data_IF_477210538095
#
_entry.id   IF_477210538095
#
_cell.length_a   1.000
_cell.length_b   1.000
_cell.length_c   1.000
_cell.angle_alpha   90.00
_cell.angle_beta   90.00
_cell.angle_gamma   90.00
#
_symmetry.space_group_name_H-M   'P 1'
#
loop_
_entity.id
_entity.type
_entity.pdbx_description
1 polymer ?
#
# COMPACT_ATOMS: atom_id res chain seq x y z
N UNK A 1 -20.60 -4.00 5.80
CA UNK A 1 -20.34 -5.30 6.30
C UNK A 1 -19.86 -5.22 7.93
N UNK A 2 -20.65 -5.53 8.60
CA UNK A 2 -20.27 -5.21 10.22
C UNK A 2 -20.80 -4.41 10.83
N UNK A 3 -21.88 -4.42 11.99
CA UNK A 3 -22.30 -3.56 12.84
C UNK A 3 -20.92 -2.57 13.30
N UNK A 4 -21.57 -1.27 13.35
CA UNK A 4 -20.53 -0.63 13.63
C UNK A 4 -20.22 -0.43 16.00
N UNK A 5 -19.70 -1.87 15.73
CA UNK A 5 -19.36 -1.94 17.31
C UNK A 5 -18.14 -1.10 17.73
N UNK A 6 -17.75 -0.64 17.30
CA UNK A 6 -16.52 0.25 17.53
C UNK A 6 -16.62 1.98 16.98
N UNK A 7 -16.26 2.64 17.98
CA UNK A 7 -16.68 3.91 17.71
C UNK A 7 -15.39 5.03 17.53
N UNK A 8 -14.81 4.19 16.93
CA UNK A 8 -13.02 5.04 16.30
C UNK A 8 -12.20 3.95 16.22
N UNK A 9 -10.77 4.26 15.23
CA UNK A 9 -9.79 3.61 15.12
C UNK A 9 -9.25 3.25 15.94
N UNK A 10 -9.13 3.91 17.33
CA UNK A 10 -8.38 3.17 18.86
C UNK A 10 -8.81 2.17 19.65
N UNK A 11 -10.10 2.26 19.60
CA UNK A 11 -11.41 1.02 19.62
C UNK A 11 -10.89 -0.32 19.05
N UNK A 12 -11.09 -0.10 17.80
CA UNK A 12 -10.26 -1.25 16.91
C UNK A 12 -8.96 -1.65 16.79
N UNK A 13 -8.12 -0.64 17.39
CA UNK A 13 -6.58 -0.82 17.68
C UNK A 13 -6.74 -1.69 19.07
N UNK A 14 -7.73 -1.20 19.86
CA UNK A 14 -7.27 -1.97 21.50
C UNK A 14 -8.39 -3.33 21.06
N UNK A 15 -9.48 -3.52 20.42
CA UNK A 15 -9.80 -5.12 20.18
C UNK A 15 -8.69 -5.94 19.80
N UNK A 16 -8.35 -5.54 18.81
CA UNK A 16 -6.71 -5.99 17.98
C UNK A 16 -6.10 -6.98 18.72
N UNK A 17 -5.53 -6.14 19.34
CA UNK A 17 -4.61 -6.60 20.64
C UNK A 17 -4.92 -7.39 21.74
N UNK A 18 -6.19 -7.32 22.20
CA UNK A 18 -6.76 -7.73 22.70
C UNK A 18 -7.31 -9.42 22.57
N UNK A 19 -7.21 -9.48 21.19
CA UNK A 19 -8.19 -10.71 20.41
C UNK A 19 -6.67 -11.61 20.42
N UNK A 20 -5.48 -11.02 19.83
CA UNK A 20 -4.23 -11.58 19.49
C UNK A 20 -3.76 -11.86 20.66
N UNK A 21 -3.36 -11.32 22.19
CA UNK A 21 -3.44 -11.58 23.72
C UNK A 21 -3.70 -12.37 23.56
N UNK A 22 -4.99 -12.75 23.74
CA UNK A 22 -5.72 -13.71 23.91
C UNK A 22 -4.89 -15.77 23.78
N UNK A 23 -4.33 -14.95 22.43
CA UNK A 23 -3.52 -16.56 21.71
C UNK A 23 -2.54 -16.75 22.14
N UNK A 24 -1.61 -15.41 22.13
CA UNK A 24 -0.34 -15.12 21.99
C UNK A 24 -0.12 -15.51 23.72
N UNK A 25 -0.88 -14.91 24.61
CA UNK A 25 -0.77 -14.95 26.03
C UNK A 25 -0.12 -13.91 26.84
N UNK A 26 0.19 -12.81 26.17
CA UNK A 26 0.14 -11.23 26.68
C UNK A 26 -0.10 -9.94 25.74
N UNK A 27 -0.47 -8.79 26.24
CA UNK A 27 -0.48 -7.92 25.56
C UNK A 27 0.55 -7.16 24.42
N UNK A 28 2.04 -7.57 25.54
CA UNK A 28 3.22 -6.97 25.11
C UNK A 28 4.11 -8.10 23.67
N UNK A 29 3.42 -9.41 23.60
CA UNK A 29 3.72 -10.64 22.46
C UNK A 29 2.45 -9.63 21.59
N UNK A 30 1.06 -9.54 21.89
CA UNK A 30 0.07 -9.20 20.62
C UNK A 30 0.75 -7.96 20.07
N UNK A 31 1.66 -6.84 20.77
CA UNK A 31 1.90 -5.78 20.15
C UNK A 31 3.20 -6.15 19.48
N UNK A 32 4.06 -6.92 19.87
CA UNK A 32 5.03 -7.52 18.76
C UNK A 32 4.75 -8.08 17.68
N UNK A 33 4.06 -8.59 18.05
CA UNK A 33 3.47 -9.63 16.31
C UNK A 33 2.44 -9.16 15.83
N UNK A 34 1.85 -8.43 15.72
CA UNK A 34 1.31 -6.95 14.91
C UNK A 34 2.27 -6.79 13.80
N UNK A 35 2.22 -6.17 12.15
CA UNK A 35 2.52 -5.54 11.94
C UNK A 35 1.45 -4.58 11.32
N UNK A 36 0.29 -4.47 10.64
CA UNK A 36 -0.22 -3.41 10.61
C UNK A 36 -2.33 -3.98 11.06
N UNK A 37 -2.79 -2.55 11.43
CA UNK A 37 -4.13 -2.65 11.99
C UNK A 37 -5.13 -2.14 10.57
N UNK A 38 -6.17 -2.41 10.33
CA UNK A 38 -7.14 -2.33 8.92
C UNK A 38 -8.37 -1.70 10.28
N UNK A 39 -8.57 -0.67 9.96
CA UNK A 39 -9.62 0.49 10.89
C UNK A 39 -10.49 1.10 10.44
N UNK A 40 -10.36 0.99 8.43
CA UNK A 40 -11.43 1.85 7.72
C UNK A 40 -11.97 1.16 7.47
N UNK A 41 -11.44 0.41 5.82
CA UNK A 41 -12.37 -0.19 5.20
C UNK A 41 -12.47 -1.71 5.62
N UNK A 42 -11.95 -2.11 6.29
CA UNK A 42 -12.35 -3.65 6.90
C UNK A 42 -11.74 -3.51 8.58
N UNK A 43 -12.19 -3.96 9.54
CA UNK A 43 -11.84 -4.48 11.22
C UNK A 43 -10.81 -5.38 10.76
N UNK A 44 -9.10 -5.50 11.22
CA UNK A 44 -8.53 -7.07 11.18
C UNK A 44 -7.12 -6.32 11.75
N UNK A 45 -6.35 -7.10 11.35
CA UNK A 45 -4.81 -6.59 11.78
C UNK A 45 -3.71 -7.78 10.49
N UNK A 46 -2.64 -7.68 10.42
CA UNK A 46 -1.52 -8.58 9.98
C UNK A 46 -0.83 -8.84 11.08
N UNK A 47 -0.19 -9.77 11.52
CA UNK A 47 0.40 -10.77 12.51
C UNK A 47 1.64 -11.41 11.88
N UNK A 48 2.60 -11.80 13.16
CA UNK A 48 3.51 -12.99 12.88
C UNK A 48 3.00 -13.54 13.85
N UNK A 49 2.52 -15.00 13.41
CA UNK A 49 1.77 -16.36 14.18
C UNK A 49 2.68 -17.56 14.11
N UNK A 50 2.55 -18.61 15.02
CA UNK A 50 3.18 -19.37 15.00
C UNK A 50 1.74 -20.70 14.61
N UNK A 51 1.97 -21.75 13.23
CA UNK A 51 1.03 -22.58 13.34
C UNK A 51 -0.14 -22.74 14.19
N UNK A 52 0.60 -23.06 15.76
CA UNK A 52 -0.07 -23.28 17.10
C UNK A 52 -1.39 -22.11 17.50
N UNK A 53 -0.49 -21.07 16.96
CA UNK A 53 -1.20 -19.35 17.50
C UNK A 53 -2.19 -19.22 16.54
N UNK A 54 -2.31 -19.61 15.01
CA UNK A 54 -3.18 -19.63 13.90
C UNK A 54 -4.62 -20.26 13.95
N UNK A 55 -3.92 -21.58 14.45
CA UNK A 55 -5.19 -22.67 15.06
C UNK A 55 -6.01 -22.04 16.00
N UNK A 56 -5.61 -21.61 17.06
CA UNK A 56 -6.13 -20.62 17.80
C UNK A 56 -6.92 -19.79 17.53
N UNK A 57 -6.68 -19.08 17.17
CA UNK A 57 -6.86 -17.54 16.33
C UNK A 57 -8.46 -18.15 15.59
N UNK A 58 -7.81 -19.26 14.67
CA UNK A 58 -9.50 -19.51 13.53
C UNK A 58 -10.64 -19.73 14.72
N UNK A 59 -10.34 -20.75 16.00
CA UNK A 59 -11.44 -20.98 16.37
C UNK A 59 -12.06 -19.79 17.29
N UNK A 60 -12.01 -18.06 16.97
CA UNK A 60 -12.65 -17.18 17.68
C UNK A 60 -13.75 -17.17 16.81
N UNK A 61 -14.76 -17.09 17.61
CA UNK A 61 -15.96 -16.70 16.73
C UNK A 61 -16.22 -15.64 16.06
N UNK A 62 -15.17 -14.02 16.75
CA UNK A 62 -15.52 -13.24 15.98
C UNK A 62 -14.20 -12.96 14.50
N UNK A 63 -13.38 -14.50 14.45
CA UNK A 63 -12.60 -14.03 13.13
C UNK A 63 -13.38 -14.10 12.16
N UNK A 64 -13.99 -13.49 10.89
CA UNK A 64 -13.95 -13.95 9.70
C UNK A 64 -13.44 -14.72 8.54
N UNK A 65 -12.09 -14.38 8.95
CA UNK A 65 -11.21 -15.13 7.81
C UNK A 65 -10.20 -15.11 8.33
N UNK A 66 -8.59 -15.75 7.73
CA UNK A 66 -7.61 -15.69 8.07
C UNK A 66 -6.84 -16.03 6.57
N UNK A 67 -5.78 -15.34 5.85
CA UNK A 67 -5.23 -15.30 4.96
C UNK A 67 -3.81 -15.30 5.01
N UNK A 68 -2.54 -16.37 4.72
CA UNK A 68 -1.42 -16.42 4.60
C UNK A 68 -1.11 -15.43 3.68
N UNK A 69 -0.28 -14.24 4.27
CA UNK A 69 0.70 -13.50 3.44
C UNK A 69 1.26 -13.87 2.47
N UNK A 70 1.53 -13.39 1.18
CA UNK A 70 2.16 -14.15 0.41
C UNK A 70 2.80 -12.83 -0.56
N UNK A 71 3.84 -12.85 -0.78
CA UNK A 71 5.15 -12.00 -1.73
C UNK A 71 4.41 -12.39 -3.33
N UNK A 72 4.20 -11.39 -3.90
CA UNK A 72 3.77 -11.10 -5.49
C UNK A 72 4.75 -10.63 -6.55
N UNK A 73 5.17 -11.64 -7.49
CA UNK A 73 6.05 -10.73 -8.57
C UNK A 73 5.70 -10.09 -9.55
N UNK A 74 6.30 -9.34 -9.70
CA UNK A 74 5.83 -8.46 -10.90
C UNK A 74 5.57 -9.13 -12.45
N UNK A 75 3.95 -8.80 -13.08
CA UNK A 75 4.09 -9.40 -14.47
C UNK A 75 4.00 -8.67 -15.08
N UNK A 76 4.81 -7.89 -15.34
CA UNK A 76 4.74 -6.39 -16.94
C UNK A 76 5.70 -7.29 -17.70
N UNK A 77 4.93 -7.60 -19.02
CA UNK A 77 5.91 -7.69 -20.28
C UNK A 77 4.95 -7.10 -21.05
N UNK A 78 5.19 -6.05 -21.78
CA UNK A 78 4.28 -5.58 -23.33
C UNK A 78 2.97 -6.09 -23.13
N UNK A 79 2.24 -5.24 -21.96
CA UNK A 79 0.70 -5.24 -22.20
C UNK A 79 0.32 -4.62 -23.19
N UNK A 80 0.59 -3.37 -23.97
CA UNK A 80 -0.09 -2.39 -24.96
C UNK A 80 0.11 -3.32 -26.40
N UNK A 81 1.10 -3.55 -26.24
CA UNK A 81 1.31 -4.50 -27.76
C UNK A 81 0.41 -6.12 -27.63
N UNK A 82 0.09 -6.38 -26.80
CA UNK A 82 -0.45 -7.33 -26.55
C UNK A 82 -1.77 -6.90 -26.64
N UNK A 83 -2.58 -5.63 -26.07
CA UNK A 83 -4.01 -5.18 -26.20
C UNK A 83 -4.69 -4.73 -27.58
N UNK A 84 -3.28 -4.44 -28.42
CA UNK A 84 -3.89 -3.94 -29.71
C UNK A 84 -4.39 -2.80 -29.50
N UNK A 85 -3.73 -1.59 -28.16
CA UNK A 85 -3.53 -0.27 -28.06
C UNK A 85 -2.73 0.34 -28.67
N UNK A 86 -2.44 0.01 -30.47
CA UNK A 86 -2.02 0.70 -31.51
C UNK A 86 -3.09 2.51 -30.91
N UNK A 87 -3.08 3.60 -31.15
CA UNK A 87 -1.99 4.91 -31.25
C UNK A 87 -2.97 5.52 -30.11
N UNK A 88 -2.84 6.76 -29.50
CA UNK A 88 -3.32 7.68 -28.70
C UNK A 88 -3.75 8.69 -29.73
N UNK A 89 -4.07 8.25 -31.06
CA UNK A 89 -4.99 9.50 -32.15
C UNK A 89 -6.48 9.15 -31.48
N UNK A 90 -6.93 8.04 -31.24
CA UNK A 90 -8.67 8.14 -30.94
C UNK A 90 -8.85 8.55 -30.15
N UNK A 91 -8.28 8.56 -28.74
CA UNK A 91 -8.45 9.28 -27.32
C UNK A 91 -8.19 10.48 -27.48
N UNK A 92 -7.02 11.43 -27.98
CA UNK A 92 -6.87 13.36 -28.21
C UNK A 92 -8.38 13.87 -28.89
N UNK A 93 -9.12 13.05 -28.79
CA UNK A 93 -10.58 13.90 -29.14
C UNK A 93 -11.74 14.00 -28.26
N UNK A 94 -11.45 13.46 -26.96
CA UNK A 94 -12.41 13.38 -25.87
C UNK A 94 -11.86 15.37 -25.05
N UNK A 95 -13.02 15.72 -24.76
CA UNK A 95 -12.95 17.11 -24.09
C UNK A 95 -11.72 16.73 -23.06
N UNK A 96 -10.52 17.61 -22.70
CA UNK A 96 -9.73 17.65 -21.40
C UNK A 96 -10.39 17.08 -20.39
N UNK A 97 -10.98 18.62 -20.04
CA UNK A 97 -12.21 18.66 -19.15
C UNK A 97 -12.71 17.26 -18.74
N UNK A 98 -12.89 16.53 -19.21
CA UNK A 98 -13.52 15.35 -18.05
C UNK A 98 -12.54 14.29 -17.71
N UNK A 99 -11.49 14.16 -18.03
CA UNK A 99 -10.05 13.18 -17.71
C UNK A 99 -9.68 14.02 -16.77
N UNK A 100 -9.68 15.04 -16.04
CA UNK A 100 -8.70 15.48 -15.19
C UNK A 100 -9.43 15.70 -13.14
N UNK A 101 -10.05 15.00 -13.21
CA UNK A 101 -10.88 14.27 -12.07
C UNK A 101 -11.37 13.01 -12.12
N UNK A 102 -10.47 12.39 -12.46
CA UNK A 102 -10.04 11.01 -11.63
C UNK A 102 -9.09 11.07 -11.16
N UNK A 103 -8.51 9.88 -10.05
CA UNK A 103 -7.69 9.10 -9.03
C UNK A 103 -7.41 7.87 -9.74
N UNK A 104 -6.45 7.63 -10.25
CA UNK A 104 -6.12 6.22 -10.65
C UNK A 104 -4.65 5.67 -9.26
N UNK A 105 -5.07 4.74 -8.63
CA UNK A 105 -4.34 4.51 -7.29
C UNK A 105 -3.88 3.24 -8.26
N UNK A 106 -2.55 3.05 -8.01
CA UNK A 106 -1.25 2.32 -8.96
C UNK A 106 -0.22 1.33 -7.37
N UNK A 107 -0.28 0.62 -7.33
CA UNK A 107 0.38 -0.75 -6.37
C UNK A 107 1.08 -1.31 -6.93
N UNK A 108 2.88 -0.34 -7.11
CA UNK A 108 3.47 -1.23 -7.44
C UNK A 108 5.05 -0.92 -6.51
N UNK A 109 5.95 -1.11 -7.19
CA UNK A 109 7.20 -1.26 -7.06
C UNK A 109 7.66 0.06 -6.68
N UNK A 110 7.09 1.44 -6.53
CA UNK A 110 7.23 2.93 -7.04
C UNK A 110 7.15 3.48 -8.17
N UNK A 111 7.84 4.67 -7.97
CA UNK A 111 7.60 5.74 -9.02
C UNK A 111 9.02 6.38 -9.66
N UNK A 112 9.57 7.14 -10.28
CA UNK A 112 10.34 7.98 -11.01
C UNK A 112 9.84 8.81 -11.49
N UNK A 113 9.57 9.74 -10.12
CA UNK A 113 9.05 11.07 -10.45
C UNK A 113 9.55 12.69 -11.25
N UNK A 114 11.01 12.59 -11.52
CA UNK A 114 11.37 13.32 -12.73
C UNK A 114 10.60 12.90 -13.81
N UNK A 115 10.46 11.70 -14.41
CA UNK A 115 9.69 11.52 -15.85
C UNK A 115 8.95 12.28 -16.81
N UNK A 116 9.12 12.33 -17.71
CA UNK A 116 8.56 13.33 -18.54
C UNK A 116 7.30 12.84 -18.44
N UNK A 117 6.61 11.39 -18.48
CA UNK A 117 5.43 10.74 -18.18
C UNK A 117 4.34 11.74 -17.04
N UNK A 118 5.16 12.26 -16.27
CA UNK A 118 4.74 12.40 -14.96
C UNK A 118 4.69 14.33 -14.80
N UNK A 119 4.83 14.56 -15.94
CA UNK A 119 4.80 16.36 -15.90
C UNK A 119 3.25 17.13 -15.93
N UNK A 120 3.31 17.95 -15.41
CA UNK A 120 1.77 18.69 -14.69
C UNK A 120 1.53 19.63 -15.52
N UNK A 121 2.22 20.16 -16.28
CA UNK A 121 1.98 21.05 -17.54
C UNK A 121 0.45 21.15 -18.17
N UNK A 122 -0.32 22.20 -17.80
CA UNK A 122 -1.79 22.13 -18.13
C UNK A 122 -2.95 21.31 -17.21
N UNK A 123 -2.42 20.94 -16.21
CA UNK A 123 -3.10 20.33 -15.10
C UNK A 123 -3.74 20.92 -14.62
N UNK A 124 -5.10 21.66 -14.27
CA UNK A 124 -5.50 21.47 -12.99
C UNK A 124 -5.06 21.37 -11.52
N UNK A 125 -5.84 22.03 -10.91
CA UNK A 125 -5.98 21.60 -9.10
C UNK A 125 -5.46 20.22 -8.62
N UNK A 126 -5.09 19.34 -7.81
CA UNK A 126 -5.77 18.19 -7.24
C UNK A 126 -7.04 18.41 -7.26
N UNK A 127 -8.28 17.45 -7.43
CA UNK A 127 -9.11 17.62 -6.47
C UNK A 127 -9.36 17.51 -5.41
N UNK A 128 -9.79 18.18 -4.52
CA UNK A 128 -10.11 18.96 -3.49
C UNK A 128 -10.86 17.20 -2.33
N UNK A 129 -11.23 16.38 -3.16
CA UNK A 129 -11.71 15.21 -2.85
C UNK A 129 -10.70 14.30 -2.39
N UNK A 130 -9.59 14.54 -2.75
CA UNK A 130 -8.61 13.80 -2.40
C UNK A 130 -7.99 13.71 -0.83
N UNK A 131 -7.72 12.69 -0.57
CA UNK A 131 -7.77 12.75 0.72
C UNK A 131 -6.30 11.62 1.06
N UNK A 132 -5.50 11.47 0.08
CA UNK A 132 -3.77 10.88 0.00
C UNK A 132 -3.18 11.72 0.64
N UNK A 133 -1.78 11.00 0.73
CA UNK A 133 -0.28 12.24 1.52
C UNK A 133 0.46 11.41 -0.23
N UNK A 134 1.45 13.03 -0.05
CA UNK A 134 2.93 12.28 -0.37
C UNK A 134 3.82 12.47 0.81
N UNK A 135 4.06 10.92 1.03
CA UNK A 135 5.10 10.81 1.95
C UNK A 135 6.29 10.79 1.47
N UNK A 136 7.30 11.85 2.57
CA UNK A 136 8.59 11.82 2.22
C UNK A 136 9.33 10.75 2.74
N UNK A 137 10.51 10.41 2.17
CA UNK A 137 11.17 9.22 2.34
C UNK A 137 12.95 9.89 1.98
N UNK A 138 13.49 8.29 2.00
CA UNK A 138 14.90 8.50 0.77
C UNK A 138 14.94 8.49 -0.96
N UNK A 139 15.51 9.70 -0.94
CA UNK A 139 15.67 10.49 -2.47
C UNK A 139 14.09 10.87 -2.78
N UNK A 140 13.24 11.56 -1.92
CA UNK A 140 11.36 11.88 -2.13
C UNK A 140 11.32 12.75 -1.35
N UNK A 141 10.95 13.92 -1.80
CA UNK A 141 10.06 14.90 -0.85
C UNK A 141 8.92 15.45 -1.55
N UNK A 142 8.53 16.65 -0.61
CA UNK A 142 7.04 16.94 -1.10
C UNK A 142 7.15 17.37 -2.64
N UNK A 143 7.95 17.70 -2.91
CA UNK A 143 8.65 18.44 -4.60
C UNK A 143 8.41 17.21 -5.04
N UNK A 144 8.29 16.26 -4.99
CA UNK A 144 8.20 15.02 -5.98
C UNK A 144 6.76 14.99 -6.38
N UNK A 145 5.83 14.98 -5.34
CA UNK A 145 4.59 15.31 -5.69
C UNK A 145 3.71 16.76 -6.40
N UNK A 146 2.88 16.05 -7.31
CA UNK A 146 2.64 17.73 -8.37
C UNK A 146 1.15 17.41 -8.45
N UNK A 147 0.53 18.09 -9.44
CA UNK A 147 -0.93 18.49 -10.21
C UNK A 147 -0.97 16.66 -10.60
N UNK A 148 -0.22 16.05 -11.72
CA UNK A 148 0.08 14.64 -12.28
C UNK A 148 0.03 13.67 -10.95
N UNK A 149 1.45 13.31 -10.19
CA UNK A 149 1.48 12.28 -9.05
C UNK A 149 1.12 13.55 -7.76
N UNK A 150 -0.39 13.27 -7.54
CA UNK A 150 -1.05 14.00 -6.87
C UNK A 150 -0.71 13.37 -4.88
N UNK A 151 -0.27 12.17 -5.38
CA UNK A 151 0.21 11.35 -3.59
C UNK A 151 1.15 9.91 -4.03
N UNK A 152 1.72 9.60 -3.27
CA UNK A 152 2.84 8.79 -2.88
C UNK A 152 2.98 8.20 -1.67
N UNK A 153 3.08 6.88 -1.42
CA UNK A 153 3.15 6.51 -0.24
C UNK A 153 4.02 4.63 -0.69
N UNK A 154 4.71 4.93 0.41
CA UNK A 154 5.19 3.09 0.42
C UNK A 154 5.06 2.57 1.46
N UNK A 155 4.71 0.98 1.64
CA UNK A 155 4.49 0.16 3.13
C UNK A 155 5.47 -0.98 2.98
N UNK A 156 6.34 -0.81 3.97
CA UNK A 156 7.48 -1.84 3.97
C UNK A 156 7.35 -3.27 5.57
N UNK A 157 6.59 -2.85 6.06
CA UNK A 157 6.52 -3.06 7.58
C UNK A 157 6.35 -4.79 7.22
N UNK A 158 5.32 -4.90 6.37
CA UNK A 158 5.34 -6.55 6.09
C UNK A 158 6.34 -7.35 5.50
N UNK A 159 7.47 -6.85 4.11
CA UNK A 159 8.56 -6.88 4.13
C UNK A 159 9.52 -7.26 4.64
N UNK A 160 9.61 -5.95 5.59
CA UNK A 160 10.94 -6.33 6.84
C UNK A 160 10.34 -7.74 8.04
N UNK A 161 9.01 -7.40 8.13
CA UNK A 161 8.57 -8.65 8.74
C UNK A 161 9.18 -10.28 8.21
N UNK A 162 8.83 -10.32 7.28
CA UNK A 162 9.20 -11.18 6.36
C UNK A 162 10.62 -11.68 6.16
N UNK A 163 11.39 -11.09 5.79
CA UNK A 163 12.91 -10.58 4.76
C UNK A 163 13.85 -10.35 5.93
N UNK A 164 13.58 -9.82 7.54
CA UNK A 164 14.34 -8.96 8.15
C UNK A 164 14.39 -7.25 7.79
N UNK A 165 15.57 -6.74 8.06
CA UNK A 165 15.85 -5.26 7.84
C UNK A 165 16.43 -5.19 6.37
N UNK A 166 15.79 -4.63 5.88
CA UNK A 166 15.68 -3.89 4.12
C UNK A 166 17.49 -3.85 4.15
N UNK A 167 18.13 -3.38 4.70
CA UNK A 167 20.07 -3.42 4.84
C UNK A 167 20.35 -4.45 4.76
N UNK A 168 19.96 -5.60 5.21
CA UNK A 168 20.56 -6.81 4.97
C UNK A 168 20.35 -7.79 3.51
N UNK A 169 19.05 -6.89 3.05
CA UNK A 169 18.77 -7.75 1.52
C UNK A 169 20.44 -7.00 0.36
N UNK A 170 20.69 -8.12 0.07
CA UNK A 170 21.91 -7.28 -0.94
C UNK A 170 21.55 -6.85 -1.95
N UNK A 171 20.35 -5.81 -2.03
CA UNK A 171 19.81 -4.61 -2.90
C UNK A 171 20.33 -3.40 -2.53
N UNK A 172 20.11 -2.62 -3.62
CA UNK A 172 19.76 -1.16 -3.16
C UNK A 172 17.91 -0.64 -3.21
N UNK A 173 17.69 -0.53 -1.86
CA UNK A 173 16.49 -0.05 -1.43
C UNK A 173 16.40 0.98 -0.92
N UNK A 174 15.14 1.85 -1.31
CA UNK A 174 15.25 3.23 -0.86
C UNK A 174 13.55 3.37 0.27
N UNK A 175 14.11 3.90 1.35
CA UNK A 175 12.76 3.98 2.25
C UNK A 175 12.09 5.24 2.01
N UNK A 176 11.46 4.76 0.69
CA UNK A 176 10.56 6.13 0.21
C UNK A 176 9.56 5.39 -0.74
N UNK A 177 8.50 6.24 -1.85
CA UNK A 177 7.70 5.41 -2.76
C UNK A 177 8.86 5.77 -4.06
N UNK A 178 9.81 6.19 -4.41
CA UNK A 178 11.12 6.17 -5.30
C UNK A 178 11.26 4.68 -5.95
N UNK A 179 11.39 4.25 -7.22
CA UNK A 179 11.63 2.56 -7.09
C UNK A 179 13.67 3.42 -7.38
N UNK A 180 14.26 2.02 -6.73
CA UNK A 180 15.25 1.95 -6.79
C UNK A 180 15.56 1.91 -7.93
N UNK A 181 17.23 2.41 -8.37
CA UNK A 181 18.01 2.14 -9.70
C UNK A 181 18.11 0.80 -9.65
N UNK A 182 17.47 0.63 -11.33
CA UNK A 182 17.65 -0.79 -12.23
C UNK A 182 19.50 -0.54 -11.74
N UNK A 183 20.29 -1.72 -11.59
CA UNK A 183 21.20 -2.49 -11.53
C UNK A 183 21.50 -2.09 -13.47
N UNK A 184 21.83 -1.54 -13.95
CA UNK A 184 22.66 -1.13 -15.44
C UNK A 184 23.18 -2.50 -15.89
N UNK A 185 22.38 -3.17 -16.62
CA UNK A 185 23.39 -4.73 -17.45
C UNK A 185 24.33 -3.80 -18.19
#
# INVERSE_FOLDING_TARGET
>A
MGEHSYPDSDSVIRANHEMLSSVIGSIDGAQQAVIHHYTKSFRGFSAMLTPEQLKKLSEIESVVSIFESRTYHLQTTHSWEFLGVDSIYQYNQLPIDVKSDIIIGVIDTGIWPESESFNDRGLGPVPKRFMGKCVTGDHFTLANCNSKVVGARYYLKGLEAEYGPLESLNSTFFRSARVAPTPHP
#
